data_IF_002869001779
#
_entry.id   IF_002869001779
#
_cell.length_a   1.000
_cell.length_b   1.000
_cell.length_c   1.000
_cell.angle_alpha   90.00
_cell.angle_beta   90.00
_cell.angle_gamma   90.00
#
_symmetry.space_group_name_H-M   'P 1'
#
loop_
_entity.id
_entity.type
_entity.pdbx_description
1 polymer ?
#
# COMPACT_ATOMS: atom_id res chain seq x y z
N UNK A 1 -28.59 9.73 -23.38
CA UNK A 1 -27.14 9.85 -22.97
C UNK A 1 -26.70 8.99 -21.70
N UNK A 2 -26.54 7.82 -21.19
CA UNK A 2 -26.55 7.11 -19.96
C UNK A 2 -24.85 8.06 -19.66
N UNK A 3 -24.73 7.97 -17.89
CA UNK A 3 -23.41 8.72 -17.32
C UNK A 3 -22.55 8.16 -16.59
N UNK A 4 -22.04 7.25 -17.16
CA UNK A 4 -21.32 5.84 -17.12
C UNK A 4 -20.50 5.11 -18.19
N UNK A 5 -19.73 6.36 -18.53
CA UNK A 5 -18.18 5.26 -19.38
C UNK A 5 -17.20 6.63 -18.82
N UNK A 6 -16.39 5.91 -17.82
CA UNK A 6 -15.40 6.66 -17.77
C UNK A 6 -13.91 5.35 -17.50
N UNK A 7 -13.78 4.42 -18.44
CA UNK A 7 -12.58 4.54 -18.90
C UNK A 7 -11.58 3.21 -17.50
N UNK A 8 -11.87 2.09 -17.70
CA UNK A 8 -11.06 1.26 -17.58
C UNK A 8 -10.32 1.50 -18.52
N UNK A 9 -8.86 1.74 -18.26
CA UNK A 9 -7.44 1.84 -19.21
C UNK A 9 -6.43 2.88 -18.30
N UNK A 10 -5.92 2.86 -16.85
CA UNK A 10 -4.66 3.21 -16.56
C UNK A 10 -3.91 2.61 -16.04
N UNK A 11 -3.58 1.09 -15.73
CA UNK A 11 -2.54 0.44 -14.89
C UNK A 11 -1.84 -0.50 -15.96
N UNK A 12 -1.06 -0.06 -16.76
CA UNK A 12 -0.12 -0.96 -17.82
C UNK A 12 -0.27 -2.06 -16.73
N UNK A 13 0.19 -3.29 -17.46
CA UNK A 13 1.02 -4.50 -17.46
C UNK A 13 1.86 -4.36 -15.57
N UNK A 14 0.96 -5.33 -15.27
CA UNK A 14 1.38 -5.34 -13.37
C UNK A 14 2.52 -6.76 -13.64
N UNK A 15 3.73 -5.93 -13.01
CA UNK A 15 4.49 -6.67 -12.90
C UNK A 15 4.47 -7.53 -11.78
N UNK A 16 3.53 -8.48 -11.23
CA UNK A 16 3.35 -9.81 -10.12
C UNK A 16 5.12 -10.28 -10.58
N UNK A 17 6.20 -9.93 -9.71
CA UNK A 17 6.93 -11.42 -9.52
C UNK A 17 6.01 -12.92 -9.10
N UNK A 18 5.53 -13.27 -10.02
CA UNK A 18 5.30 -15.01 -9.33
C UNK A 18 6.21 -15.32 -8.63
N UNK A 19 6.28 -15.54 -7.04
CA UNK A 19 7.18 -16.21 -6.16
C UNK A 19 7.30 -17.49 -7.27
N UNK A 20 8.67 -18.18 -7.71
CA UNK A 20 8.58 -19.44 -7.74
C UNK A 20 8.17 -20.44 -7.02
N UNK A 21 7.25 -21.19 -6.75
CA UNK A 21 6.61 -22.62 -6.26
C UNK A 21 7.64 -23.70 -6.19
N UNK A 22 8.48 -23.54 -5.27
CA UNK A 22 9.64 -25.09 -5.53
C UNK A 22 10.60 -24.54 -4.27
N UNK A 23 10.82 -25.04 -3.47
CA UNK A 23 11.72 -25.35 -2.25
C UNK A 23 11.82 -24.44 -1.25
N UNK A 24 12.48 -24.76 0.01
CA UNK A 24 12.05 -24.03 1.32
C UNK A 24 11.57 -22.74 1.58
N UNK A 25 10.78 -22.71 2.23
CA UNK A 25 9.79 -21.32 2.43
C UNK A 25 10.45 -20.15 3.57
N UNK A 26 11.52 -20.43 3.89
CA UNK A 26 12.11 -19.66 4.85
C UNK A 26 13.53 -18.67 3.86
N UNK A 27 14.20 -19.45 3.25
CA UNK A 27 15.18 -19.20 2.45
C UNK A 27 15.38 -18.19 1.46
N UNK A 28 13.48 -18.10 0.75
CA UNK A 28 12.69 -17.61 -0.15
C UNK A 28 12.79 -16.13 0.21
N UNK A 29 12.17 -16.10 1.32
CA UNK A 29 11.77 -14.94 2.17
C UNK A 29 12.65 -13.80 2.39
N UNK A 30 13.79 -14.87 2.65
CA UNK A 30 15.39 -13.92 2.86
C UNK A 30 15.87 -13.35 1.99
N UNK A 31 16.00 -14.34 0.55
CA UNK A 31 16.49 -13.82 -0.41
C UNK A 31 15.87 -12.49 -0.94
N UNK A 32 14.32 -12.80 -1.28
CA UNK A 32 13.59 -11.51 -1.47
C UNK A 32 13.64 -10.20 -0.69
N UNK A 33 13.73 -10.49 0.94
CA UNK A 33 13.71 -9.57 1.50
C UNK A 33 15.77 -9.18 1.54
N UNK A 34 16.72 -9.80 0.97
CA UNK A 34 17.74 -9.36 0.77
C UNK A 34 17.89 -8.51 -0.66
N UNK A 35 16.76 -9.21 -1.39
CA UNK A 35 17.22 -8.31 -2.83
C UNK A 35 16.28 -7.20 -2.69
N UNK A 36 15.40 -6.52 -2.01
CA UNK A 36 14.64 -5.34 -1.79
C UNK A 36 15.31 -4.06 -0.87
N UNK A 37 16.50 -4.97 -0.31
CA UNK A 37 17.47 -4.29 0.24
C UNK A 37 16.35 -4.06 1.61
N UNK A 38 15.77 -4.26 2.33
CA UNK A 38 15.47 -4.94 3.70
C UNK A 38 15.78 -5.03 4.42
N UNK A 39 16.30 -4.15 5.58
CA UNK A 39 16.91 -5.03 6.87
C UNK A 39 16.07 -5.73 7.44
N UNK A 40 16.72 -7.53 7.77
CA UNK A 40 16.36 -8.37 8.30
C UNK A 40 16.11 -7.97 9.33
N UNK A 41 15.87 -6.81 10.35
CA UNK A 41 15.37 -6.48 11.51
C UNK A 41 14.03 -5.53 11.47
N UNK A 42 13.76 -5.65 10.05
CA UNK A 42 12.52 -4.19 9.89
C UNK A 42 11.54 -5.32 10.63
N UNK A 43 11.10 -4.71 11.73
CA UNK A 43 9.64 -5.72 12.62
C UNK A 43 8.28 -5.21 11.93
N UNK A 44 8.33 -4.37 11.04
CA UNK A 44 7.22 -3.95 10.27
C UNK A 44 6.32 -4.41 9.13
N UNK A 45 7.86 -5.29 8.53
CA UNK A 45 7.31 -6.58 7.25
C UNK A 45 6.78 -7.52 7.82
N UNK A 46 5.97 -7.81 7.50
CA UNK A 46 5.21 -9.60 7.63
C UNK A 46 4.67 -10.10 6.29
N UNK A 47 4.73 -11.56 7.05
CA UNK A 47 4.57 -12.24 5.76
C UNK A 47 3.03 -12.82 6.16
N UNK A 48 2.16 -12.40 5.25
CA UNK A 48 0.25 -13.18 5.10
C UNK A 48 0.69 -14.06 4.13
N UNK A 49 -0.67 -15.30 4.68
CA UNK A 49 -0.55 -16.69 3.45
C UNK A 49 -2.30 -16.31 3.47
N UNK A 50 -2.87 -16.23 2.25
CA UNK A 50 -4.21 -16.17 1.63
C UNK A 50 -4.49 -17.66 0.32
N UNK A 51 -5.62 -18.19 1.09
CA UNK A 51 -6.00 -19.20 0.13
C UNK A 51 -6.03 -18.59 -1.59
N UNK A 52 -5.23 -19.16 -2.85
CA UNK A 52 -5.36 -19.11 -3.83
C UNK A 52 -6.81 -18.88 -4.37
N UNK A 53 -7.49 -17.72 -4.74
CA UNK A 53 -8.61 -17.53 -5.41
C UNK A 53 -8.79 -18.08 -6.58
N UNK A 54 -7.67 -18.64 -7.23
CA UNK A 54 -7.56 -19.12 -8.61
C UNK A 54 -7.30 -20.06 -8.65
N UNK A 55 -6.80 -21.07 -7.40
CA UNK A 55 -6.48 -21.71 -7.69
C UNK A 55 -7.98 -23.23 -7.41
N UNK A 56 -8.18 -24.25 -7.99
CA UNK A 56 -8.84 -25.21 -8.04
C UNK A 56 -8.67 -26.29 -6.66
N UNK A 57 -7.79 -25.84 -5.74
CA UNK A 57 -7.46 -26.85 -4.45
C UNK A 57 -6.43 -26.13 -4.04
N UNK A 58 -6.41 -26.29 -2.44
CA UNK A 58 -6.21 -25.43 -0.90
C UNK A 58 -4.61 -25.05 -1.43
N UNK A 59 -4.13 -24.35 -2.67
CA UNK A 59 -2.87 -23.63 -2.60
C UNK A 59 -2.94 -22.24 -1.79
N UNK A 60 -1.96 -22.12 -1.06
CA UNK A 60 -1.85 -20.93 -0.05
C UNK A 60 -0.72 -19.57 -0.92
N UNK A 61 -1.60 -18.77 -1.08
CA UNK A 61 -0.24 -17.51 -1.41
C UNK A 61 0.20 -16.72 -0.58
N UNK A 62 1.62 -16.79 -0.43
CA UNK A 62 2.22 -16.05 0.48
C UNK A 62 2.48 -14.69 0.02
N UNK A 63 2.27 -13.42 0.75
CA UNK A 63 2.91 -11.71 0.21
C UNK A 63 3.16 -11.44 1.42
N UNK A 64 3.82 -10.17 0.99
CA UNK A 64 4.21 -9.04 2.26
C UNK A 64 3.63 -8.15 2.33
N UNK A 65 3.23 -7.76 3.84
CA UNK A 65 3.10 -6.49 3.77
C UNK A 65 3.79 -5.88 4.67
N UNK A 66 3.81 -4.55 4.51
CA UNK A 66 4.52 -3.31 5.15
C UNK A 66 4.12 -2.75 5.88
N UNK A 67 4.46 -2.87 7.72
CA UNK A 67 3.57 -1.62 8.30
C UNK A 67 4.42 0.02 7.89
N UNK A 68 3.74 0.72 8.59
CA UNK A 68 4.31 2.14 8.65
C UNK A 68 4.37 2.00 10.39
N UNK A 69 5.27 2.51 10.90
CA UNK A 69 5.70 3.31 12.44
C UNK A 69 4.87 4.19 12.84
N UNK A 70 5.01 4.38 14.03
CA UNK A 70 3.86 5.38 15.00
C UNK A 70 4.28 6.73 14.24
N UNK A 71 3.39 7.73 14.99
CA UNK A 71 3.35 9.37 14.37
C UNK A 71 4.58 9.81 14.31
N UNK A 72 5.35 10.40 13.23
CA UNK A 72 6.44 11.07 12.85
C UNK A 72 7.19 10.34 11.71
N UNK A 73 6.91 8.89 11.77
CA UNK A 73 7.65 8.12 10.82
C UNK A 73 7.21 8.40 9.05
N UNK A 74 8.13 8.20 8.58
CA UNK A 74 7.93 8.17 7.04
C UNK A 74 6.95 7.05 6.88
N UNK A 75 5.72 7.00 5.58
CA UNK A 75 4.61 6.94 5.31
C UNK A 75 5.17 6.02 4.53
N UNK A 76 5.19 4.76 4.51
CA UNK A 76 5.30 3.45 3.45
C UNK A 76 4.40 2.73 3.00
N UNK A 77 4.52 2.32 1.55
CA UNK A 77 3.51 1.41 0.66
C UNK A 77 3.25 0.27 1.39
N UNK A 78 2.16 -0.29 1.64
CA UNK A 78 1.29 -1.66 2.65
C UNK A 78 2.01 -2.98 1.10
N UNK A 79 2.15 -2.65 -0.05
CA UNK A 79 2.78 -3.42 -1.04
C UNK A 79 3.55 -3.71 -1.64
N UNK A 80 4.27 -2.69 -2.01
CA UNK A 80 5.64 -2.78 -2.51
C UNK A 80 6.75 -2.15 -1.35
N UNK A 81 6.18 -1.81 -0.09
CA UNK A 81 7.32 -1.49 0.60
C UNK A 81 8.06 0.11 0.30
N UNK A 82 7.85 0.47 -0.97
CA UNK A 82 8.00 1.73 -1.04
C UNK A 82 8.39 3.02 0.40
N UNK A 83 8.99 3.61 0.42
CA UNK A 83 9.28 5.21 1.36
C UNK A 83 8.67 6.53 0.74
N UNK A 84 7.27 7.01 0.87
CA UNK A 84 7.11 8.20 0.51
C UNK A 84 7.56 9.28 1.05
N UNK A 85 8.78 9.93 0.66
CA UNK A 85 10.26 10.82 1.73
C UNK A 85 8.91 12.06 1.53
N UNK A 86 8.96 12.55 2.91
CA UNK A 86 8.46 13.95 2.89
C UNK A 86 6.93 13.89 3.52
N UNK A 87 6.30 12.43 3.21
CA UNK A 87 4.82 12.27 3.73
C UNK A 87 5.20 11.51 5.43
N UNK A 88 4.44 12.14 6.11
CA UNK A 88 5.00 11.55 7.77
C UNK A 88 3.72 10.85 8.14
N UNK A 89 3.69 10.07 9.31
CA UNK A 89 2.56 9.48 9.87
C UNK A 89 1.97 10.93 10.78
N UNK A 90 0.88 11.26 10.64
CA UNK A 90 0.54 11.92 11.71
C UNK A 90 0.30 14.04 10.68
N UNK A 91 0.55 13.46 9.82
CA UNK A 91 0.65 14.54 8.67
C UNK A 91 -0.61 14.89 7.91
N UNK A 92 -1.15 16.26 7.15
CA UNK A 92 -2.19 16.07 6.68
C UNK A 92 -1.87 15.32 5.43
N UNK A 93 -0.60 14.97 5.03
CA UNK A 93 -0.44 14.04 4.06
C UNK A 93 -1.34 12.86 3.61
N UNK A 94 -1.31 12.37 5.07
CA UNK A 94 -2.05 10.54 5.19
C UNK A 94 -3.56 10.67 4.57
N UNK A 95 -4.04 11.92 4.77
CA UNK A 95 -5.37 12.06 3.35
C UNK A 95 -5.44 11.81 2.09
N UNK A 96 -4.24 11.91 1.41
CA UNK A 96 -3.79 11.40 0.11
C UNK A 96 -3.78 9.77 0.01
N UNK A 97 -3.61 9.00 1.02
CA UNK A 97 -3.57 7.68 1.18
C UNK A 97 -4.85 7.08 1.82
N UNK A 98 -5.18 5.62 1.56
CA UNK A 98 -5.98 4.96 1.89
C UNK A 98 -5.52 4.49 3.17
N UNK A 99 -5.56 5.09 4.81
CA UNK A 99 -4.93 4.23 6.03
C UNK A 99 -6.15 3.27 6.16
N UNK A 100 -5.54 2.54 6.62
CA UNK A 100 -6.28 1.41 7.43
C UNK A 100 -5.41 0.88 8.64
N UNK A 101 -5.75 0.31 9.65
CA UNK A 101 -5.25 -0.52 10.69
C UNK A 101 -5.94 -1.78 11.34
N UNK A 102 -4.60 -2.66 10.93
CA UNK A 102 -5.30 -3.97 11.14
C UNK A 102 -5.41 -4.37 13.10
N UNK A 103 -6.07 -4.70 13.40
CA UNK A 103 -6.47 -4.53 14.95
C UNK A 103 -6.55 -6.49 15.37
N UNK A 104 -6.38 -7.35 14.47
CA UNK A 104 -6.68 -8.40 14.23
C UNK A 104 -5.67 -9.76 15.02
N UNK A 105 -4.28 -8.84 15.58
CA UNK A 105 -2.91 -9.73 16.25
C UNK A 105 -2.60 -10.34 15.13
N UNK A 106 -2.90 -10.35 14.51
CA UNK A 106 -2.05 -11.45 13.25
C UNK A 106 -0.53 -10.63 12.48
N UNK A 107 -0.46 -9.62 12.83
CA UNK A 107 0.64 -8.47 12.91
C UNK A 107 1.83 -8.80 13.99
N UNK A 108 1.27 -9.00 14.99
CA UNK A 108 1.71 -9.10 16.59
C UNK A 108 0.40 -8.46 17.47
N UNK A 109 1.51 -8.11 18.63
CA UNK A 109 0.77 -7.83 19.66
C UNK A 109 0.23 -5.97 19.21
N UNK A 110 1.06 -5.65 18.84
CA UNK A 110 0.85 -3.85 18.28
C UNK A 110 -0.18 -3.95 17.13
N UNK A 111 -1.38 -3.15 17.03
CA UNK A 111 -1.86 -3.12 15.55
C UNK A 111 -1.05 -2.09 14.86
N UNK A 112 -1.04 -2.89 13.54
CA UNK A 112 0.10 -1.85 12.54
C UNK A 112 -0.91 -1.28 11.90
N UNK A 113 -0.39 0.06 11.43
CA UNK A 113 -0.74 0.88 10.27
C UNK A 113 -0.69 0.87 9.07
N UNK A 114 -1.25 0.41 7.70
CA UNK A 114 -1.13 0.08 6.67
C UNK A 114 -1.55 1.44 5.76
N UNK A 115 -0.84 1.91 5.31
CA UNK A 115 -0.94 2.81 3.53
C UNK A 115 -0.99 2.51 2.18
N UNK A 116 -2.14 2.30 1.58
CA UNK A 116 -2.47 2.09 0.41
C UNK A 116 -2.48 3.24 -0.50
N UNK A 117 -2.25 3.32 -1.73
CA UNK A 117 -2.53 4.38 -2.73
C UNK A 117 -4.55 4.37 -2.79
N UNK A 118 -4.65 3.23 -2.99
CA UNK A 118 -6.05 3.34 -3.46
C UNK A 118 -6.90 1.98 -2.68
N UNK A 119 -8.08 2.44 -2.16
CA UNK A 119 -9.06 0.82 -2.00
C UNK A 119 -9.04 -0.11 -2.62
N UNK A 120 -8.79 -0.34 -3.76
CA UNK A 120 -8.84 -1.72 -4.26
C UNK A 120 -7.69 -2.22 -4.60
N UNK A 121 -6.70 -1.58 -4.57
CA UNK A 121 -4.82 -2.03 -3.91
C UNK A 121 -5.13 -2.85 -2.68
N UNK A 122 -5.91 -2.03 -1.42
CA UNK A 122 -6.18 -2.98 -0.26
C UNK A 122 -7.22 -3.82 -0.36
N UNK A 123 -8.06 -3.82 -1.05
CA UNK A 123 -8.82 -5.78 -1.60
C UNK A 123 -8.38 -6.45 -2.12
N UNK A 124 -7.14 -5.87 -3.08
CA UNK A 124 -6.75 -7.27 -3.54
C UNK A 124 -5.67 -7.67 -3.15
N UNK A 125 -5.18 -6.71 -2.03
CA UNK A 125 -3.80 -7.27 -1.49
C UNK A 125 -3.99 -7.68 0.14
N UNK A 126 -5.77 -7.26 0.54
CA UNK A 126 -5.75 -8.08 1.85
C UNK A 126 -6.96 -9.11 1.42
N UNK A 127 -7.53 -9.27 0.19
CA UNK A 127 -8.38 -10.39 -0.26
C UNK A 127 -9.89 -9.78 0.18
N UNK A 128 -10.38 -8.90 0.49
CA UNK A 128 -11.21 -8.11 1.52
C UNK A 128 -12.16 -7.27 0.31
N UNK A 129 -13.29 -7.27 0.62
CA UNK A 129 -14.69 -6.18 0.64
C UNK A 129 -14.43 -4.75 1.13
N UNK A 130 -14.51 -3.90 0.63
CA UNK A 130 -14.88 -2.69 0.97
C UNK A 130 -16.21 -1.95 0.32
N UNK A 131 -17.01 -1.64 1.01
CA UNK A 131 -18.27 -1.16 1.23
C UNK A 131 -18.27 -0.29 0.53
N UNK A 132 -18.89 0.16 -0.85
CA UNK A 132 -18.95 1.37 -1.68
C UNK A 132 -19.45 2.90 -1.19
N UNK A 133 -20.00 2.79 0.14
CA UNK A 133 -20.24 3.87 0.72
C UNK A 133 -18.65 4.30 1.55
N UNK A 134 -17.78 3.65 1.66
CA UNK A 134 -16.36 3.82 2.74
C UNK A 134 -15.78 3.75 1.08
N UNK A 135 -15.47 3.54 0.15
CA UNK A 135 -15.40 3.97 -1.06
C UNK A 135 -15.21 5.56 -1.53
N UNK A 136 -16.55 6.03 -1.75
CA UNK A 136 -16.98 6.84 -2.24
C UNK A 136 -16.26 7.91 -0.89
N UNK A 137 -16.28 8.11 0.27
CA UNK A 137 -16.16 8.87 1.56
C UNK A 137 -14.33 8.80 1.34
N UNK A 138 -14.04 7.99 0.95
CA UNK A 138 -12.09 7.92 0.81
C UNK A 138 -11.88 8.53 -0.37
N UNK A 139 -12.38 8.29 -1.57
CA UNK A 139 -12.09 8.73 -2.76
C UNK A 139 -12.24 10.37 -2.59
N UNK A 140 -13.29 11.18 -1.59
CA UNK A 140 -13.86 12.44 -1.56
C UNK A 140 -12.53 12.58 -0.81
N UNK A 141 -11.98 11.98 0.07
CA UNK A 141 -11.17 13.11 1.06
C UNK A 141 -10.05 12.88 0.56
N UNK A 142 -9.19 11.65 -0.40
CA UNK A 142 -8.45 11.91 -1.33
C UNK A 142 -8.58 12.89 -2.63
N UNK A 143 -9.47 13.33 -3.31
CA UNK A 143 -9.40 14.12 -4.19
C UNK A 143 -9.36 15.67 -3.71
N UNK A 144 -9.83 16.11 -2.20
CA UNK A 144 -10.06 17.20 -1.63
C UNK A 144 -8.39 17.50 -0.62
N UNK A 145 -7.43 16.25 -0.32
CA UNK A 145 -6.18 16.55 0.11
C UNK A 145 -5.60 16.72 -1.37
N UNK A 146 -5.73 16.24 -2.83
CA UNK A 146 -4.65 16.56 -3.78
C UNK A 146 -5.45 18.43 -3.70
N UNK A 147 -6.44 18.60 -3.63
CA UNK A 147 -6.45 20.14 -4.39
C UNK A 147 -5.82 20.99 -2.74
N UNK A 148 -4.95 20.25 -2.00
CA UNK A 148 -4.39 21.14 -1.11
C UNK A 148 -3.06 21.14 -1.31
N UNK A 149 -2.56 19.96 -1.56
CA UNK A 149 -1.37 19.86 -2.51
C UNK A 149 -1.11 20.87 -3.40
N UNK A 150 -1.97 20.66 -4.42
CA UNK A 150 -1.71 21.75 -5.56
C UNK A 150 -1.32 23.20 -5.06
N UNK A 151 -2.34 23.80 -3.96
CA UNK A 151 -2.71 24.98 -3.61
C UNK A 151 -1.32 25.61 -2.98
N UNK A 152 -0.49 24.80 -2.13
CA UNK A 152 0.69 24.58 -1.39
C UNK A 152 1.57 24.68 -2.52
N UNK A 153 1.76 24.34 -3.93
CA UNK A 153 2.75 24.49 -4.26
C UNK A 153 2.77 25.79 -5.38
N UNK A 154 2.66 27.07 -4.95
CA UNK A 154 3.00 28.14 -5.59
C UNK A 154 4.51 28.63 -5.75
N UNK A 155 4.83 28.80 -6.49
CA UNK A 155 6.26 29.74 -6.62
C UNK A 155 7.97 29.13 -6.19
N UNK A 156 8.00 28.28 -6.02
CA UNK A 156 9.55 27.94 -5.43
C UNK A 156 10.70 27.69 -6.60
N UNK A 157 10.28 27.83 -8.17
CA UNK A 157 10.84 27.18 -9.00
C UNK A 157 11.79 28.55 -9.45
N UNK A 158 10.99 29.80 -9.49
CA UNK A 158 11.93 31.33 -9.94
C UNK A 158 13.04 31.25 -8.92
N UNK A 159 14.38 31.13 -9.14
CA UNK A 159 15.42 31.58 -8.69
C UNK A 159 16.32 31.80 -10.03
N UNK A 160 15.69 33.17 -10.62
CA UNK A 160 16.78 33.44 -11.55
C UNK A 160 18.28 33.43 -10.97
N UNK A 161 19.30 32.88 -11.27
CA UNK A 161 20.51 33.07 -11.28
C UNK A 161 20.72 34.19 -12.12
N UNK A 162 20.96 35.38 -11.68
CA UNK A 162 21.62 36.54 -12.59
C UNK A 162 23.40 35.97 -12.79
#
# INVERSE_FOLDING_TARGET
MSKYDYEQDFYGENDYSELPSKSNNRDKVADYMASMDIDKDDKLCFVKKMPNPEATGPRMIKFLVFGSGQIGTTIRNAVTGEKYYGHRVGSSDEDLYFKTKNCTGEFGPEPVTLFYENVEQYERHMGNRVDKEIKQKILTKQFNAGKRVEKQTPLSRFITVN
#
